data_IF_342755760871
#
_entry.id   IF_342755760871
#
_cell.length_a   1.000
_cell.length_b   1.000
_cell.length_c   1.000
_cell.angle_alpha   90.00
_cell.angle_beta   90.00
_cell.angle_gamma   90.00
#
_symmetry.space_group_name_H-M   'P 1'
#
loop_
_entity.id
_entity.type
_entity.pdbx_description
1 polymer ?
#
# COMPACT_ATOMS: atom_id res chain seq x y z
N UNK A 1 -1.72 10.44 -23.53
CA UNK A 1 -2.01 9.94 -22.70
C UNK A 1 -1.50 8.70 -22.99
N UNK A 2 -0.65 7.96 -21.64
CA UNK A 2 -0.15 6.48 -21.97
C UNK A 2 -1.49 5.54 -21.92
N UNK A 3 -1.50 4.74 -23.05
CA UNK A 3 -2.65 3.87 -22.71
C UNK A 3 -2.58 2.64 -21.65
N UNK A 4 -2.59 2.91 -20.58
CA UNK A 4 -2.04 2.17 -19.23
C UNK A 4 -3.54 1.06 -19.00
N UNK A 5 -2.90 -0.27 -19.21
CA UNK A 5 -3.58 -1.75 -19.44
C UNK A 5 -5.13 -1.51 -18.19
N UNK A 6 -5.60 -2.35 -18.73
CA UNK A 6 -6.97 -2.54 -17.47
C UNK A 6 -6.27 -3.11 -16.31
N UNK A 7 -4.92 -4.41 -16.92
CA UNK A 7 -4.00 -4.86 -15.24
C UNK A 7 -3.00 -3.96 -14.66
N UNK A 8 -2.06 -2.63 -15.78
CA UNK A 8 -1.71 -1.68 -15.03
C UNK A 8 -2.94 -0.88 -13.69
N UNK A 9 -4.30 -0.46 -14.37
CA UNK A 9 -4.88 0.56 -13.70
C UNK A 9 -5.51 -0.95 -12.24
N UNK A 10 -5.56 -1.83 -12.31
CA UNK A 10 -6.49 -2.71 -11.36
C UNK A 10 -4.79 -2.53 -10.36
N UNK A 11 -3.48 -2.60 -10.90
CA UNK A 11 -2.18 -2.98 -9.57
C UNK A 11 -2.26 -1.17 -9.13
N UNK A 12 -2.41 -0.61 -9.75
CA UNK A 12 -2.34 0.76 -9.10
C UNK A 12 -3.13 0.83 -8.01
N UNK A 13 -4.29 0.75 -8.66
CA UNK A 13 -5.58 0.80 -8.03
C UNK A 13 -5.32 0.13 -6.54
N UNK A 14 -4.81 -1.36 -6.25
CA UNK A 14 -4.55 -2.26 -5.13
C UNK A 14 -3.51 -1.36 -4.61
N UNK A 15 -2.25 -0.76 -5.11
CA UNK A 15 -1.23 -0.31 -4.30
C UNK A 15 -1.66 1.32 -3.51
N UNK A 16 -2.84 1.87 -4.46
CA UNK A 16 -3.64 2.98 -3.17
C UNK A 16 -4.62 2.49 -2.71
N UNK A 17 -5.06 1.00 -2.81
CA UNK A 17 -6.30 0.57 -1.44
C UNK A 17 -4.76 0.52 0.07
N UNK A 18 -3.83 -0.46 -0.69
CA UNK A 18 -3.31 -0.80 0.50
C UNK A 18 -2.09 0.37 1.46
N UNK A 19 -1.55 1.50 0.58
CA UNK A 19 -1.18 2.60 0.81
C UNK A 19 -2.33 3.32 1.74
N UNK A 20 -3.24 3.60 1.39
CA UNK A 20 -4.41 4.51 1.78
C UNK A 20 -4.88 3.97 3.24
N UNK A 21 -5.05 2.72 3.63
CA UNK A 21 -5.49 2.10 4.79
C UNK A 21 -4.35 1.49 5.61
N UNK A 22 -3.08 1.53 5.39
CA UNK A 22 -2.13 1.87 6.51
C UNK A 22 -2.27 3.19 6.61
N UNK A 23 -2.30 3.84 6.42
CA UNK A 23 -2.26 5.49 6.88
C UNK A 23 -3.63 6.30 7.31
N UNK A 24 -4.52 5.26 7.59
CA UNK A 24 -5.68 5.41 8.14
C UNK A 24 -5.48 4.55 9.69
N UNK A 25 -4.90 3.06 9.46
CA UNK A 25 -4.45 2.49 10.45
C UNK A 25 -3.86 3.27 11.79
N UNK A 26 -2.89 4.11 10.93
CA UNK A 26 -1.31 4.03 11.65
C UNK A 26 -2.29 5.95 12.07
N UNK A 27 -3.29 6.71 11.69
CA UNK A 27 -4.06 7.61 12.24
C UNK A 27 -4.92 7.08 13.32
N UNK A 28 -5.45 5.96 13.03
CA UNK A 28 -6.36 5.02 14.05
C UNK A 28 -5.28 5.00 15.63
N UNK A 29 -4.38 4.43 15.17
CA UNK A 29 -3.15 4.06 16.56
C UNK A 29 -2.55 5.36 17.14
N UNK A 30 -2.66 6.46 16.41
CA UNK A 30 -2.14 7.62 16.76
C UNK A 30 -3.31 8.30 18.18
N UNK A 31 -4.00 8.05 17.57
CA UNK A 31 -5.82 8.54 18.19
C UNK A 31 -6.15 7.92 19.00
N UNK A 32 -6.41 6.47 19.53
CA UNK A 32 -6.68 5.69 20.35
C UNK A 32 -5.63 4.60 21.12
N UNK A 33 -4.48 4.61 20.65
CA UNK A 33 -3.67 3.83 21.46
C UNK A 33 -2.29 4.62 22.09
N UNK A 34 -2.39 5.97 21.11
CA UNK A 34 -0.98 6.88 21.56
C UNK A 34 0.20 6.54 21.27
N UNK A 35 -0.02 5.77 20.16
CA UNK A 35 1.36 4.82 19.27
C UNK A 35 1.65 5.70 17.99
N UNK A 36 2.84 5.87 17.92
CA UNK A 36 2.87 6.45 16.80
C UNK A 36 4.39 6.14 15.68
N UNK A 37 4.46 6.25 14.90
CA UNK A 37 5.41 5.45 13.25
C UNK A 37 6.17 6.31 13.20
N UNK A 38 7.57 6.83 12.76
CA UNK A 38 8.01 7.61 11.75
C UNK A 38 7.69 7.43 10.64
N UNK A 39 7.18 8.35 9.89
CA UNK A 39 7.47 7.97 8.31
C UNK A 39 8.09 6.83 7.21
N UNK A 40 9.07 7.13 7.65
CA UNK A 40 9.91 5.90 7.55
C UNK A 40 9.29 4.68 7.93
N UNK A 41 9.05 4.43 9.05
CA UNK A 41 8.36 2.64 9.28
C UNK A 41 7.08 2.84 9.10
N UNK A 42 6.25 3.80 9.19
CA UNK A 42 5.23 3.46 8.15
C UNK A 42 5.26 3.09 6.72
N UNK A 43 6.45 3.66 6.07
CA UNK A 43 6.78 3.07 4.63
C UNK A 43 7.29 1.81 4.34
N UNK A 44 7.93 1.54 5.33
CA UNK A 44 8.64 -0.04 5.61
C UNK A 44 7.15 -0.57 5.42
N UNK A 45 6.63 -0.55 6.18
CA UNK A 45 4.79 -1.44 6.70
C UNK A 45 4.68 -1.66 5.21
N UNK A 46 3.99 -0.20 4.46
CA UNK A 46 3.12 -0.53 3.53
C UNK A 46 4.06 -1.03 2.35
N UNK A 47 5.38 -1.41 2.54
CA UNK A 47 6.02 -2.09 0.85
C UNK A 47 5.78 -3.32 1.63
N UNK A 48 6.32 -4.28 3.20
CA UNK A 48 5.66 -5.07 3.67
C UNK A 48 4.26 -5.80 3.11
N UNK A 49 3.41 -4.91 3.05
CA UNK A 49 2.37 -5.15 2.96
C UNK A 49 1.88 -5.41 1.48
N UNK A 50 2.50 -4.58 0.53
CA UNK A 50 2.89 -4.75 -0.67
C UNK A 50 3.52 -5.72 -1.28
N UNK A 51 3.99 -5.68 -0.77
CA UNK A 51 5.24 -7.40 -1.44
C UNK A 51 4.52 -8.88 -0.62
N UNK A 52 3.96 -8.93 0.46
CA UNK A 52 2.79 -9.80 0.53
C UNK A 52 1.87 -9.94 -0.54
N UNK A 53 1.32 -8.66 -0.76
CA UNK A 53 0.37 -9.20 -1.87
C UNK A 53 0.76 -9.51 -3.12
N UNK A 54 2.28 -9.01 -3.47
CA UNK A 54 2.95 -9.44 -4.45
C UNK A 54 3.33 -10.93 -4.62
N UNK A 55 3.45 -11.48 -3.74
CA UNK A 55 3.36 -13.09 -3.15
C UNK A 55 2.83 -13.69 -3.34
N UNK A 56 0.98 -13.52 -3.00
CA UNK A 56 0.06 -14.10 -3.05
C UNK A 56 -0.89 -13.48 -3.87
N UNK A 57 -0.45 -12.76 -4.87
CA UNK A 57 -1.43 -12.50 -6.42
C UNK A 57 -0.15 -12.62 -7.61
N UNK A 58 1.02 -12.90 -7.29
CA UNK A 58 1.64 -12.93 -8.61
C UNK A 58 2.06 -11.16 -8.75
N UNK A 59 3.57 -10.86 -9.83
CA UNK A 59 4.43 -10.13 -9.90
C UNK A 59 2.87 -8.44 -10.66
N UNK A 60 2.86 -7.93 -10.17
CA UNK A 60 1.80 -7.03 -10.86
C UNK A 60 2.12 -6.36 -12.08
N UNK A 61 2.40 -7.12 -13.60
CA UNK A 61 2.53 -6.04 -14.95
C UNK A 61 2.62 -4.50 -14.66
N UNK A 62 3.58 -4.14 -14.18
CA UNK A 62 4.12 -2.70 -14.41
C UNK A 62 5.52 -3.03 -14.64
N UNK A 63 5.70 -3.67 -15.81
CA UNK A 63 6.85 -3.38 -16.49
C UNK A 63 6.96 -2.27 -17.37
#
# INVERSE_FOLDING_TARGET
MANISRKQRRSLAAYCIITAWNIWNERNRRIFENKFLSPMQLLLRIQEDINIRKQACGKPGLE
#
